data_IF_969719852268
#
_entry.id   IF_969719852268
#
_cell.length_a   1.000
_cell.length_b   1.000
_cell.length_c   1.000
_cell.angle_alpha   90.00
_cell.angle_beta   90.00
_cell.angle_gamma   90.00
#
_symmetry.space_group_name_H-M   'P 1'
#
loop_
_entity.id
_entity.type
_entity.pdbx_description
1 polymer ?
#
# COMPACT_ATOMS: atom_id res chain seq x y z
N UNK A 1 8.19 12.01 -3.60
CA UNK A 1 7.03 12.74 -3.03
C UNK A 1 6.21 11.84 -2.41
N UNK A 2 6.02 10.61 -2.71
CA UNK A 2 5.61 9.72 -1.63
C UNK A 2 6.20 8.88 -0.38
N UNK A 3 7.68 9.49 -0.76
CA UNK A 3 8.48 9.10 0.45
C UNK A 3 8.16 10.58 1.66
N UNK A 4 7.98 11.40 0.99
CA UNK A 4 7.65 12.77 1.22
C UNK A 4 6.19 12.68 2.46
N UNK A 5 5.70 11.76 2.11
CA UNK A 5 4.22 12.06 2.52
C UNK A 5 4.92 10.67 3.77
N UNK A 6 5.58 9.70 3.71
CA UNK A 6 6.02 9.03 5.02
C UNK A 6 6.72 9.81 6.13
N UNK A 7 7.88 10.49 5.20
CA UNK A 7 8.61 11.57 6.26
C UNK A 7 7.99 12.22 7.13
N UNK A 8 6.66 12.83 6.67
CA UNK A 8 6.22 13.86 7.46
C UNK A 8 5.28 12.84 8.59
N UNK A 9 4.54 11.71 8.42
CA UNK A 9 4.04 10.99 9.22
C UNK A 9 5.08 10.17 10.40
N UNK A 10 6.39 10.54 10.20
CA UNK A 10 7.40 9.62 11.08
C UNK A 10 7.11 10.24 12.58
N UNK A 11 6.76 11.64 12.59
CA UNK A 11 7.07 12.26 14.09
C UNK A 11 5.60 11.52 15.07
N UNK A 12 4.46 11.07 14.40
CA UNK A 12 3.41 10.68 14.79
C UNK A 12 3.71 9.11 15.23
N UNK A 13 4.53 7.94 14.72
CA UNK A 13 4.62 7.28 14.94
C UNK A 13 5.19 6.69 16.49
N UNK A 14 5.62 7.50 17.33
CA UNK A 14 6.14 6.86 18.74
C UNK A 14 5.16 7.48 19.48
N UNK A 15 3.70 7.94 19.00
CA UNK A 15 2.84 8.03 20.32
C UNK A 15 3.12 8.75 21.35
N UNK A 16 2.77 9.13 22.77
CA UNK A 16 3.11 9.85 24.04
C UNK A 16 3.92 8.97 24.52
N UNK A 17 4.62 8.96 25.70
CA UNK A 17 4.99 8.31 26.78
C UNK A 17 4.53 7.70 27.51
N UNK A 18 3.52 8.23 27.76
CA UNK A 18 1.96 7.70 28.25
C UNK A 18 0.81 6.62 27.90
N UNK A 19 1.15 6.99 26.24
CA UNK A 19 0.24 6.43 25.72
C UNK A 19 0.95 5.99 24.37
N UNK A 20 1.56 4.83 24.15
CA UNK A 20 2.31 4.48 22.93
C UNK A 20 1.52 4.54 21.19
N UNK A 21 0.69 4.31 21.48
CA UNK A 21 -0.53 3.69 20.39
C UNK A 21 -1.97 5.27 20.36
N UNK A 22 -1.50 6.46 20.97
CA UNK A 22 -1.91 7.08 20.54
C UNK A 22 -2.95 7.63 19.51
N UNK A 23 -1.65 7.49 18.22
CA UNK A 23 -1.28 7.97 16.98
C UNK A 23 -1.97 6.71 15.91
N UNK A 24 -2.25 5.51 16.30
CA UNK A 24 -2.39 4.97 15.66
C UNK A 24 -2.97 4.48 13.71
N UNK A 25 -3.63 5.65 13.99
CA UNK A 25 -4.34 5.72 12.79
C UNK A 25 -3.64 6.77 11.55
N UNK A 26 -2.42 7.14 12.61
CA UNK A 26 -1.54 8.62 11.41
C UNK A 26 -0.59 7.80 10.20
N UNK A 27 -0.87 6.35 10.65
CA UNK A 27 0.21 5.58 9.70
C UNK A 27 -0.30 4.04 9.30
N UNK A 28 -1.40 3.65 10.09
CA UNK A 28 -2.41 2.23 9.35
C UNK A 28 -3.25 2.92 8.22
N UNK A 29 -4.03 3.63 8.22
CA UNK A 29 -5.06 4.43 7.25
C UNK A 29 -3.47 4.41 5.68
N UNK A 30 -3.02 5.19 5.99
CA UNK A 30 -1.92 5.57 4.32
C UNK A 30 -1.36 4.62 4.12
N UNK A 31 -0.92 3.50 5.21
CA UNK A 31 -0.37 2.33 4.63
C UNK A 31 -1.21 0.91 3.94
N UNK A 32 -2.63 1.19 4.62
CA UNK A 32 -3.85 0.15 4.12
C UNK A 32 -3.40 0.46 3.02
N UNK A 33 -4.30 2.04 3.26
CA UNK A 33 -4.10 2.78 1.31
C UNK A 33 -3.45 2.00 0.42
N UNK A 34 -2.22 2.33 0.45
CA UNK A 34 -1.33 2.70 -0.57
C UNK A 34 -0.80 1.21 -0.52
N UNK A 35 -1.14 -0.04 -0.01
CA UNK A 35 -0.90 -1.32 0.50
C UNK A 35 -1.86 -2.04 -0.83
N UNK A 36 -3.17 -1.77 -0.06
CA UNK A 36 -4.41 -2.18 -1.57
C UNK A 36 -4.25 -1.68 -2.85
N UNK A 37 -3.38 -0.14 -2.76
CA UNK A 37 -3.55 0.27 -3.89
C UNK A 37 -2.80 -0.18 -5.05
N UNK A 38 -1.49 -0.89 -4.54
CA UNK A 38 -0.47 -1.25 -5.30
C UNK A 38 -0.60 -2.64 -5.10
N UNK A 39 -1.57 -3.16 -4.65
CA UNK A 39 -2.01 -4.90 -4.53
C UNK A 39 -3.17 -4.85 -5.51
N UNK A 40 -3.98 -3.83 -5.87
CA UNK A 40 -4.96 -4.08 -6.67
C UNK A 40 -4.44 -3.51 -8.01
N UNK A 41 -3.73 -2.97 -8.45
CA UNK A 41 -2.58 -2.55 -9.70
C UNK A 41 -1.73 -3.60 -9.90
N UNK A 42 -1.03 -4.19 -9.02
CA UNK A 42 -0.46 -5.51 -9.36
C UNK A 42 -1.36 -6.53 -9.76
N UNK A 43 -2.50 -7.14 -9.31
CA UNK A 43 -3.70 -8.28 -9.62
C UNK A 43 -4.12 -7.68 -10.77
N UNK A 44 -4.01 -6.56 -11.03
CA UNK A 44 -4.95 -5.73 -12.66
C UNK A 44 -4.42 -6.24 -13.60
N UNK A 45 -2.59 -5.63 -13.49
CA UNK A 45 -1.87 -6.02 -14.86
C UNK A 45 -1.61 -6.95 -14.39
N UNK A 46 -1.80 -7.90 -13.42
CA UNK A 46 -1.45 -9.39 -13.80
C UNK A 46 -2.78 -10.51 -14.47
N UNK A 47 -3.68 -9.70 -14.29
CA UNK A 47 -5.15 -10.03 -14.82
C UNK A 47 -5.54 -9.43 -16.46
N UNK A 48 -4.75 -8.49 -16.33
CA UNK A 48 -4.63 -7.81 -18.14
C UNK A 48 -4.02 -8.94 -19.33
N UNK A 49 -2.78 -8.68 -18.04
CA UNK A 49 -1.59 -9.93 -18.94
C UNK A 49 -2.04 -11.01 -19.32
N UNK A 50 -2.86 -11.62 -18.64
CA UNK A 50 -3.42 -13.16 -18.04
C UNK A 50 -4.20 -13.23 -19.64
N UNK A 51 -5.35 -12.09 -19.85
CA UNK A 51 -6.15 -12.10 -21.07
C UNK A 51 -5.86 -11.39 -22.01
N UNK A 52 -4.17 -10.75 -22.17
CA UNK A 52 -3.47 -10.42 -23.53
C UNK A 52 -2.62 -11.46 -24.33
N UNK A 53 -2.45 -12.51 -23.14
CA UNK A 53 -1.36 -13.80 -23.37
C UNK A 53 -2.10 -14.61 -23.97
N UNK A 54 -1.67 -14.69 -25.52
CA UNK A 54 -2.20 -16.17 -26.26
C UNK A 54 -2.10 -17.16 -26.09
N UNK A 55 -1.13 -17.18 -25.61
CA UNK A 55 0.07 -18.57 -25.26
C UNK A 55 -0.89 -19.57 -24.38
N UNK A 56 -1.89 -19.77 -24.39
CA UNK A 56 -3.42 -20.61 -23.91
C UNK A 56 -3.59 -21.28 -24.92
N UNK A 57 -3.39 -20.89 -26.74
CA UNK A 57 -4.62 -21.52 -27.79
C UNK A 57 -3.21 -22.62 -28.93
N UNK A 58 -1.78 -22.77 -28.12
CA UNK A 58 -1.03 -23.54 -28.84
C UNK A 58 -0.56 -25.03 -28.33
N UNK A 59 -1.57 -25.87 -27.67
CA UNK A 59 -0.93 -27.10 -27.09
C UNK A 59 -2.52 -27.66 -27.72
#
# INVERSE_FOLDING_TARGET
>A
DWGQLIALSRNWLLGVPVDPFAYWYTYTYPGIFIFMFVLGWNLLGDAFRDILDPTLRRR
#
